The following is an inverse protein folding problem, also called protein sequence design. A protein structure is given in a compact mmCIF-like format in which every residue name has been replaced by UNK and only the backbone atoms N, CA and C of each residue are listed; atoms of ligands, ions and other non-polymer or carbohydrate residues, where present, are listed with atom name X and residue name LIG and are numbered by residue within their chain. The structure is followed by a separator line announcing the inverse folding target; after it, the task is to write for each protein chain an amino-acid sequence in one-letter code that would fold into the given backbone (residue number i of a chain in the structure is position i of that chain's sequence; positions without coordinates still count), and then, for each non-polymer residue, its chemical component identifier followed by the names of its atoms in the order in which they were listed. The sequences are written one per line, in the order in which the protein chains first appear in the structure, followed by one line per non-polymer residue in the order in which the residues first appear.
data_IF_373479214723
#
_entry.id   IF_373479214723
#
_cell.length_a   1.000
_cell.length_b   1.000
_cell.length_c   1.000
_cell.angle_alpha   90.00
_cell.angle_beta   90.00
_cell.angle_gamma   90.00
#
_symmetry.space_group_name_H-M   'P 1'
#
loop_
_entity.id
_entity.type
_entity.pdbx_description
1 polymer ?
#
# COMPACT_ATOMS: atom_id res chain seq x y z
N UNK A 1 -12.27 -5.82 -4.54
CA UNK A 1 -12.03 -4.54 -4.02
C UNK A 1 -11.12 -3.66 -4.76
N UNK A 2 -12.05 -2.54 -4.75
CA UNK A 2 -11.76 -1.79 -6.39
C UNK A 2 -11.14 -0.09 -5.65
N UNK A 3 -11.40 0.26 -4.50
CA UNK A 3 -11.17 1.31 -3.69
C UNK A 3 -10.30 1.58 -2.97
N UNK A 4 -9.25 0.49 -2.20
CA UNK A 4 -7.93 0.26 -1.44
C UNK A 4 -7.38 1.13 -1.80
N UNK A 5 -6.79 1.49 -3.42
CA UNK A 5 -5.46 1.60 -3.71
C UNK A 5 -6.13 2.89 -3.83
N UNK A 6 -7.15 3.36 -4.57
CA UNK A 6 -7.10 4.87 -4.45
C UNK A 6 -7.20 5.63 -3.41
N UNK A 7 -7.85 5.03 -2.36
CA UNK A 7 -7.85 5.66 -1.12
C UNK A 7 -6.74 5.96 -0.57
N UNK A 8 -5.44 5.16 -0.38
CA UNK A 8 -4.16 4.70 -0.19
C UNK A 8 -3.58 5.80 -0.98
N UNK A 9 -3.82 6.27 -2.26
CA UNK A 9 -3.41 7.20 -3.12
C UNK A 9 -3.33 8.51 -2.79
N UNK A 10 -5.06 8.57 -2.18
CA UNK A 10 -5.66 10.47 -2.05
C UNK A 10 -4.79 10.12 -0.58
N UNK A 11 -4.65 9.78 0.44
CA UNK A 11 -3.60 9.79 1.51
C UNK A 11 -2.14 10.18 1.00
N UNK A 12 -1.79 9.10 0.22
CA UNK A 12 -0.20 9.90 0.29
C UNK A 12 -0.45 11.31 -0.59
N UNK A 13 -1.45 11.76 -1.60
CA UNK A 13 -1.65 13.03 -1.97
C UNK A 13 -1.46 13.98 -0.56
N UNK A 14 -2.84 13.56 -0.07
CA UNK A 14 -2.82 14.89 0.92
C UNK A 14 -1.53 14.70 2.31
N UNK A 15 -0.81 13.87 1.90
CA UNK A 15 0.32 14.24 3.09
C UNK A 15 1.58 14.86 3.00
N UNK A 16 1.65 14.33 1.08
CA UNK A 16 2.77 15.33 0.55
C UNK A 16 1.94 16.77 0.20
N UNK A 17 0.92 16.95 0.16
CA UNK A 17 0.36 18.21 -0.19
C UNK A 17 0.49 19.08 1.01
N UNK A 18 1.04 18.18 2.76
CA UNK A 18 0.61 18.74 4.13
C UNK A 18 2.14 19.21 4.73
N UNK A 19 3.14 18.87 3.71
CA UNK A 19 4.59 19.38 3.67
C UNK A 19 4.75 21.08 3.57
N UNK A 20 6.02 21.65 4.48
CA UNK A 20 6.50 22.53 4.09
C UNK A 20 6.50 23.08 2.56
N UNK A 21 7.55 22.08 2.27
CA UNK A 21 7.60 22.21 0.73
C UNK A 21 7.35 21.26 0.04
N UNK A 22 5.87 21.05 -1.01
CA UNK A 22 5.25 19.99 -1.66
C UNK A 22 6.15 19.21 -2.55
N UNK A 23 6.72 20.21 -3.18
CA UNK A 23 7.59 19.80 -4.70
C UNK A 23 8.58 19.17 -4.33
N UNK A 24 9.48 19.06 -2.91
CA UNK A 24 10.84 18.86 -3.00
C UNK A 24 9.66 17.25 -2.11
N UNK A 25 8.64 17.13 -1.50
CA UNK A 25 8.26 16.38 -1.10
C UNK A 25 7.76 15.03 -1.98
N UNK A 26 7.58 15.89 -3.21
CA UNK A 26 6.92 14.90 -4.55
C UNK A 26 7.83 14.68 -5.29
N UNK A 27 8.96 15.52 -4.84
CA UNK A 27 10.17 14.66 -5.52
C UNK A 27 11.30 13.36 -5.00
N UNK A 28 10.81 13.42 -3.76
CA UNK A 28 11.70 12.36 -2.72
C UNK A 28 10.39 11.24 -2.61
N UNK A 29 9.18 11.50 -2.72
CA UNK A 29 8.09 10.13 -2.88
C UNK A 29 8.32 9.59 -4.36
N UNK A 30 8.47 10.22 -5.78
CA UNK A 30 9.05 10.14 -6.90
C UNK A 30 10.32 9.11 -7.11
N UNK A 31 11.20 9.53 -6.33
CA UNK A 31 12.75 8.60 -6.24
C UNK A 31 12.67 7.72 -4.83
N UNK A 32 11.73 7.65 -4.15
CA UNK A 32 12.03 6.44 -2.89
C UNK A 32 11.07 5.05 -4.01
N UNK A 33 12.06 3.76 -3.44
CA UNK A 33 11.96 2.99 -3.86
C UNK A 33 10.31 2.25 -2.61
N UNK A 34 9.75 1.88 -3.44
CA UNK A 34 8.46 1.30 -3.20
C UNK A 34 8.98 -0.31 -2.02
N UNK A 35 8.78 -0.52 -1.13
CA UNK A 35 9.23 -1.32 -0.45
C UNK A 35 9.11 -3.49 -1.26
N UNK A 36 7.58 -3.08 -1.21
CA UNK A 36 7.18 -4.22 -2.18
C UNK A 36 7.63 -4.56 -3.55
N UNK A 37 8.29 -3.68 -4.58
CA UNK A 37 8.41 -3.83 -5.74
C UNK A 37 10.12 -3.71 -5.64
N UNK A 38 10.75 -2.85 -5.12
CA UNK A 38 12.11 -2.24 -4.96
C UNK A 38 12.16 -1.59 -5.75
N UNK A 39 11.42 -1.14 -6.68
CA UNK A 39 11.59 0.52 -7.65
C UNK A 39 10.60 1.49 -7.48
N UNK A 40 11.40 2.52 -7.54
CA UNK A 40 10.86 4.08 -7.34
C UNK A 40 9.60 4.26 -8.41
N UNK A 41 8.49 5.86 -8.12
CA UNK A 41 7.67 5.48 -8.93
C UNK A 41 8.00 6.03 -9.97
N UNK A 42 9.02 6.81 -10.26
CA UNK A 42 9.84 7.60 -11.42
C UNK A 42 10.24 6.20 -12.03
N UNK A 43 11.11 5.35 -11.71
CA UNK A 43 11.68 4.05 -12.75
C UNK A 43 10.22 3.52 -12.73
N UNK A 44 9.62 3.19 -12.76
CA UNK A 44 8.18 2.28 -13.13
C UNK A 44 7.43 3.28 -14.05
N UNK A 45 7.70 4.62 -14.40
CA UNK A 45 6.71 5.22 -14.92
C UNK A 45 7.61 5.45 -16.37
N UNK A 46 8.57 5.86 -15.95
CA UNK A 46 9.82 6.40 -17.19
C UNK A 46 11.10 5.62 -17.34
N UNK A 47 11.21 4.56 -16.31
CA UNK A 47 12.36 3.77 -16.53
C UNK A 47 13.50 4.33 -16.36
N UNK A 48 13.63 5.48 -15.43
CA UNK A 48 14.42 6.41 -15.07
C UNK A 48 14.99 6.70 -13.75
N UNK A 49 15.87 7.10 -12.83
CA UNK A 49 15.87 7.13 -11.69
C UNK A 49 16.38 8.99 -11.95
N UNK A 50 15.07 9.38 -10.83
CA UNK A 50 15.17 11.05 -10.88
C UNK A 50 16.51 11.88 -10.34
N UNK A 51 16.86 13.15 -10.56
CA UNK A 51 18.38 13.78 -9.98
C UNK A 51 17.53 14.68 -8.88
N UNK A 52 17.75 13.91 -7.81
CA UNK A 52 17.80 14.51 -6.47
C UNK A 52 18.86 15.86 -6.00
N UNK A 53 18.22 15.83 -4.61
CA UNK A 53 19.13 17.03 -4.15
C UNK A 53 20.67 15.93 -3.58
N UNK A 54 20.76 14.70 -3.45
CA UNK A 54 22.12 13.74 -3.30
C UNK A 54 23.03 14.05 -5.03
N UNK A 55 24.13 14.26 -4.94
CA UNK A 55 25.12 13.91 -6.05
C UNK A 55 24.55 11.57 -6.36
N UNK A 56 23.70 11.39 -7.48
CA UNK A 56 23.46 10.86 -8.53
C UNK A 56 24.85 10.49 -9.39
N UNK A 57 25.20 8.96 -9.45
CA UNK A 57 26.19 9.02 -10.61
C UNK A 57 25.14 8.74 -11.88
N UNK A 58 25.83 9.57 -12.30
CA UNK A 58 25.25 9.81 -14.07
C UNK A 58 24.81 8.94 -15.01
N UNK A 59 25.14 7.40 -14.98
CA UNK A 59 24.62 6.40 -15.46
C UNK A 59 23.27 6.38 -15.12
N UNK A 60 22.78 6.44 -14.19
CA UNK A 60 21.93 5.97 -13.16
C UNK A 60 20.49 6.76 -13.60
N UNK A 61 20.77 8.20 -14.47
CA UNK A 61 20.01 8.85 -15.11
C UNK A 61 19.30 8.64 -16.42
N UNK A 62 20.31 7.76 -16.85
CA UNK A 62 19.83 6.74 -18.32
C UNK A 62 18.74 6.00 -17.87
N UNK A 63 17.28 6.23 -18.91
CA UNK A 63 16.34 5.05 -18.95
C UNK A 63 17.49 3.10 -18.98
N UNK A 64 17.24 2.58 -17.87
CA UNK A 64 16.77 1.28 -18.05
C UNK A 64 16.13 0.96 -16.92
N UNK A 65 15.00 0.10 -17.79
CA UNK A 65 13.93 -0.42 -17.75
C UNK A 65 14.09 -1.66 -16.72
N UNK A 66 13.87 -1.83 -15.62
CA UNK A 66 13.75 -2.76 -14.63
C UNK A 66 12.78 -4.22 -14.97
N UNK A 67 13.55 -5.11 -14.90
CA UNK A 67 12.69 -6.38 -15.16
C UNK A 67 11.09 -6.31 -14.58
N UNK A 68 10.72 -6.32 -15.75
CA UNK A 68 9.03 -5.97 -15.39
C UNK A 68 8.58 -7.15 -14.61
N UNK A 69 8.65 -8.14 -15.43
CA UNK A 69 8.22 -9.69 -14.83
C UNK A 69 8.36 -9.83 -13.18
N UNK A 70 10.03 -9.81 -12.37
CA UNK A 70 10.40 -9.41 -11.51
C UNK A 70 9.49 -8.55 -10.64
N UNK A 71 9.23 -7.49 -11.19
CA UNK A 71 8.47 -6.93 -10.53
C UNK A 71 6.58 -7.20 -10.08
N UNK A 72 6.29 -8.00 -11.64
CA UNK A 72 4.94 -8.14 -11.36
C UNK A 72 4.86 -9.33 -10.67
N UNK A 73 5.53 -10.47 -10.34
CA UNK A 73 5.64 -11.03 -9.29
C UNK A 73 5.72 -10.66 -7.92
N UNK A 74 6.50 -9.92 -7.89
CA UNK A 74 6.87 -9.21 -6.37
C UNK A 74 5.59 -8.50 -5.99
N UNK A 75 4.89 -7.61 -6.90
CA UNK A 75 3.32 -7.07 -6.90
C UNK A 75 2.00 -7.94 -6.44
N UNK A 76 2.05 -8.95 -7.35
CA UNK A 76 1.39 -9.88 -7.06
C UNK A 76 1.53 -10.78 -6.03
N UNK A 77 2.85 -11.11 -4.91
CA UNK A 77 2.81 -11.81 -3.99
C UNK A 77 2.39 -10.62 -2.78
N UNK A 78 2.89 -9.60 -3.19
CA UNK A 78 2.37 -8.37 -2.03
C UNK A 78 0.71 -8.39 -2.08
N UNK A 79 0.36 -8.59 -3.20
CA UNK A 79 -1.33 -8.25 -3.13
C UNK A 79 -1.91 -9.53 -2.58
N UNK A 80 -1.69 -10.80 -3.13
CA UNK A 80 -1.76 -11.93 -2.20
C UNK A 80 -1.28 -11.79 -0.50
N UNK A 81 -0.36 -11.39 -0.05
CA UNK A 81 -0.20 -11.03 1.42
C UNK A 81 -1.52 -10.28 1.73
N UNK A 82 -1.47 -9.28 1.35
CA UNK A 82 -2.56 -8.26 1.97
C UNK A 82 -3.87 -9.13 2.03
N UNK A 83 -4.44 -9.55 0.86
CA UNK A 83 -5.93 -9.91 0.72
C UNK A 83 -5.72 -11.17 1.71
N UNK A 84 -4.72 -11.53 1.75
CA UNK A 84 -4.93 -12.81 3.29
C UNK A 84 -4.50 -12.34 4.34
N UNK A 85 -3.96 -11.10 5.09
CA UNK A 85 -4.29 -10.15 6.03
C UNK A 85 -5.67 -9.76 5.97
N UNK A 86 -6.04 -9.12 5.14
CA UNK A 86 -7.78 -8.22 5.28
C UNK A 86 -8.29 -9.36 5.08
N UNK A 87 -8.38 -10.76 4.30
CA UNK A 87 -9.31 -12.17 4.61
C UNK A 87 -9.27 -12.59 6.29
N UNK A 88 -8.16 -12.52 6.72
CA UNK A 88 -7.77 -12.89 8.01
C UNK A 88 -8.77 -12.32 9.30
N UNK A 89 -8.33 -11.00 9.06
CA UNK A 89 -8.76 -9.77 9.84
C UNK A 89 -10.31 -9.52 9.78
N UNK A 90 -11.14 -9.83 8.50
CA UNK A 90 -12.83 -9.54 8.25
C UNK A 90 -13.40 -10.77 8.56
N UNK A 91 -12.69 -11.72 8.57
CA UNK A 91 -13.44 -13.22 8.15
C UNK A 91 -13.67 -13.57 10.05
N UNK A 92 -13.39 -13.40 10.88
CA UNK A 92 -13.13 -13.89 12.50
C UNK A 92 -14.20 -13.35 12.99
N UNK A 93 -14.71 -11.91 12.24
CA UNK A 93 -15.93 -10.98 13.20
C UNK A 93 -17.49 -11.25 13.28
N UNK A 94 -17.44 -12.35 12.16
CA UNK A 94 -18.48 -12.97 11.83
C UNK A 94 -19.26 -14.52 12.81
N UNK A 95 -18.21 -14.79 13.51
CA UNK A 95 -17.87 -15.99 14.76
C UNK A 95 -18.57 -15.63 15.93
N UNK A 96 -17.74 -14.51 16.43
CA UNK A 96 -17.99 -14.18 17.92
C UNK A 96 -19.20 -13.04 17.86
N UNK A 97 -20.42 -12.49 17.11
CA UNK A 97 -21.33 -11.74 17.27
C UNK A 97 -22.26 -13.41 17.50
N UNK A 98 -21.69 -14.34 16.68
CA UNK A 98 -23.14 -14.81 16.52
C UNK A 98 -23.40 -15.79 17.84
N UNK A 99 -22.09 -16.09 18.91
CA UNK A 99 -21.96 -16.54 19.73
C UNK A 99 -22.68 -15.56 20.88
N UNK A 100 -22.14 -14.08 21.03
CA UNK A 100 -22.79 -13.20 21.80
C UNK A 100 -24.21 -13.37 21.66
N UNK A 101 -24.71 -12.89 20.69
CA UNK A 101 -26.18 -12.94 20.07
C UNK A 101 -27.06 -14.35 20.75
N UNK A 102 -26.41 -15.30 20.83
CA UNK A 102 -27.09 -16.95 21.74
C UNK A 102 -26.88 -16.87 22.80
N UNK A 103 -26.07 -16.01 23.61
CA UNK A 103 -25.72 -15.76 24.92
C UNK A 103 -26.69 -14.84 25.38
N UNK A 104 -27.06 -13.60 24.56
CA UNK A 104 -27.95 -12.79 25.30
C UNK A 104 -29.38 -13.83 25.29
N UNK A 105 -29.90 -14.39 24.59
CA UNK A 105 -31.11 -14.75 23.89
C UNK A 105 -31.20 -16.10 25.69
N UNK A 106 -30.52 -16.78 25.91
CA UNK A 106 -30.51 -17.52 27.58
C UNK A 106 -30.77 -16.67 28.40
N UNK A 107 -30.09 -15.72 28.34
CA UNK A 107 -30.23 -14.81 30.18
C UNK A 107 -31.65 -14.51 30.20
N UNK A 108 -32.04 -14.18 28.94
CA UNK A 108 -33.32 -13.56 29.14
C UNK A 108 -34.67 -14.27 28.94
N UNK A 109 -34.40 -15.77 28.98
CA UNK A 109 -35.34 -16.58 29.37
C UNK A 109 -35.57 -17.77 30.61
N UNK A 110 -34.04 -17.24 31.57
CA UNK A 110 -34.35 -17.81 32.89
C UNK A 110 -35.01 -16.60 34.12
N UNK A 111 -35.69 -15.27 33.85
CA UNK A 111 -35.78 -14.54 34.70
C UNK A 111 -37.32 -14.21 34.13
N UNK A 112 -37.95 -15.30 34.04
CA UNK A 112 -39.35 -15.34 34.21
C UNK A 112 -39.57 -16.69 35.03
#
# INVERSE_FOLDING_TARGET
MINGHAERAVQIAKTILRQDDPLLALMTYRATPNSSTGASPAELLMGRKLRTTLPILQDNLKPCWPDMDKIQQADASAKQKQAHFYNRRNGGFFLTVNFLRHFCHLVLQSCC
#
